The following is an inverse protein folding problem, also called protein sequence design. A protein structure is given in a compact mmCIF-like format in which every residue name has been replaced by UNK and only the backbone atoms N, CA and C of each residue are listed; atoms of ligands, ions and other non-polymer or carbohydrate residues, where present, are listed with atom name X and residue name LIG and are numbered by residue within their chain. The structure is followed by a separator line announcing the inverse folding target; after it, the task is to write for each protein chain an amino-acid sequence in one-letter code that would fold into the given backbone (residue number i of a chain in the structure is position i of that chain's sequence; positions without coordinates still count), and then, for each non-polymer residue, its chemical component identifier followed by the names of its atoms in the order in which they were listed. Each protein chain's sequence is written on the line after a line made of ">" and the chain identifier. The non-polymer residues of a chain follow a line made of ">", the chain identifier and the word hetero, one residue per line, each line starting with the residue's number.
data_IF_599145098343
#
_entry.id   IF_599145098343
#
_cell.length_a   1.000
_cell.length_b   1.000
_cell.length_c   1.000
_cell.angle_alpha   90.00
_cell.angle_beta   90.00
_cell.angle_gamma   90.00
#
_symmetry.space_group_name_H-M   'P 1'
#
loop_
_entity.id
_entity.type
_entity.pdbx_description
1 polymer ?
#
# COMPACT_ATOMS: atom_id res chain seq x y z
N UNK A 1 6.05 -5.81 13.68
CA UNK A 1 6.25 -6.64 13.97
C UNK A 1 5.16 -7.33 13.33
N UNK A 2 6.07 -8.99 12.38
CA UNK A 2 4.47 -9.80 11.28
C UNK A 2 3.77 -10.51 12.23
N UNK A 3 3.78 -10.75 13.76
CA UNK A 3 2.81 -11.42 15.18
C UNK A 3 2.06 -10.06 15.05
N UNK A 4 2.29 -9.33 15.05
CA UNK A 4 1.32 -7.74 15.44
C UNK A 4 0.58 -7.56 14.49
N UNK A 5 1.09 -7.46 12.85
CA UNK A 5 0.34 -7.64 11.62
C UNK A 5 -0.91 -8.31 11.69
N UNK A 6 -0.50 -9.82 12.49
CA UNK A 6 -1.52 -10.87 12.23
C UNK A 6 -2.26 -10.87 12.75
N UNK A 7 -2.15 -10.77 14.61
CA UNK A 7 -2.73 -9.94 15.71
C UNK A 7 -4.29 -9.04 15.46
N UNK A 8 -3.58 -7.83 15.05
CA UNK A 8 -4.43 -6.38 14.57
C UNK A 8 -5.60 -7.04 12.78
N UNK A 9 -5.01 -7.90 12.34
CA UNK A 9 -5.65 -8.10 11.07
C UNK A 9 -6.90 -8.84 11.84
N UNK A 10 -6.26 -10.13 12.65
CA UNK A 10 -7.49 -10.66 12.97
C UNK A 10 -8.64 -10.27 14.00
N UNK A 11 -7.85 -9.33 14.77
CA UNK A 11 -8.98 -8.60 15.51
C UNK A 11 -10.36 -7.72 14.99
N UNK A 12 -9.55 -7.16 13.35
CA UNK A 12 -10.30 -6.20 12.63
C UNK A 12 -11.38 -7.08 12.03
N UNK A 13 -11.08 -8.13 11.66
CA UNK A 13 -11.55 -8.88 10.23
C UNK A 13 -12.01 -10.19 11.16
N UNK A 14 -12.82 -10.70 11.05
CA UNK A 14 -13.12 -12.20 11.81
C UNK A 14 -12.48 -13.31 10.48
N UNK A 15 -12.99 -12.74 9.54
CA UNK A 15 -12.81 -13.91 7.72
C UNK A 15 -11.73 -13.42 7.47
N UNK A 16 -11.66 -13.96 6.01
CA UNK A 16 -10.46 -13.63 5.28
C UNK A 16 -9.28 -14.21 5.55
N UNK A 17 -9.38 -15.54 5.67
CA UNK A 17 -8.16 -16.51 6.13
C UNK A 17 -6.85 -16.23 4.71
N UNK A 18 -6.98 -16.58 3.47
CA UNK A 18 -6.47 -16.52 2.44
C UNK A 18 -5.95 -14.75 2.11
N UNK A 19 -6.33 -13.97 2.23
CA UNK A 19 -6.06 -12.78 2.04
C UNK A 19 -5.29 -12.36 3.25
N UNK A 20 -5.15 -12.60 4.64
CA UNK A 20 -4.62 -12.49 5.37
C UNK A 20 -3.08 -13.23 5.60
N UNK A 21 -3.17 -14.45 5.37
CA UNK A 21 -2.31 -14.68 5.14
C UNK A 21 -1.23 -13.95 3.93
N UNK A 22 -1.86 -13.51 2.71
CA UNK A 22 -0.88 -13.30 2.25
C UNK A 22 -0.09 -11.95 2.41
N UNK A 23 -0.91 -11.23 3.40
CA UNK A 23 -0.84 -9.67 3.98
C UNK A 23 0.41 -10.03 4.38
N UNK A 24 0.37 -11.37 5.79
CA UNK A 24 2.15 -11.27 5.95
C UNK A 24 2.59 -12.33 5.33
N UNK A 25 2.62 -12.92 4.35
CA UNK A 25 4.05 -12.95 3.54
C UNK A 25 4.12 -11.78 2.66
N UNK A 26 3.65 -10.70 2.38
CA UNK A 26 4.07 -9.69 1.83
C UNK A 26 4.78 -8.87 2.85
N UNK A 27 4.44 -8.81 4.30
CA UNK A 27 5.26 -8.15 5.06
C UNK A 27 6.68 -9.35 5.09
N UNK A 28 6.49 -10.48 5.64
CA UNK A 28 7.85 -11.45 5.53
C UNK A 28 8.78 -10.99 4.87
N UNK A 29 8.17 -10.81 3.29
CA UNK A 29 9.14 -11.30 2.13
C UNK A 29 9.77 -9.14 2.20
N UNK A 30 8.80 -8.12 2.25
CA UNK A 30 9.45 -6.65 2.47
C UNK A 30 11.04 -6.93 3.48
N UNK A 31 10.47 -7.13 4.89
CA UNK A 31 11.37 -7.29 5.69
C UNK A 31 12.82 -8.09 5.63
N UNK A 32 12.56 -9.02 4.90
CA UNK A 32 13.55 -9.82 4.39
C UNK A 32 14.78 -9.46 3.42
N UNK A 33 13.91 -8.56 2.77
CA UNK A 33 14.37 -7.78 1.48
C UNK A 33 15.41 -6.02 2.17
N UNK A 34 14.57 -5.87 3.01
CA UNK A 34 15.41 -4.72 4.31
C UNK A 34 16.56 -5.26 4.82
N UNK A 35 16.22 -6.51 5.16
CA UNK A 35 17.87 -7.15 6.10
C UNK A 35 18.78 -7.27 4.86
N UNK A 36 18.34 -7.76 3.54
CA UNK A 36 19.08 -7.58 2.41
C UNK A 36 20.30 -6.97 2.15
N UNK A 37 19.37 -5.87 2.25
CA UNK A 37 19.83 -4.31 1.70
C UNK A 37 20.62 -3.48 2.91
N UNK A 38 20.55 -3.79 4.03
CA UNK A 38 21.21 -3.66 5.31
C UNK A 38 22.48 -4.19 5.17
N UNK A 39 23.13 -5.28 4.91
CA UNK A 39 23.97 -6.47 4.68
C UNK A 39 24.89 -5.76 3.39
N UNK A 40 24.73 -5.08 2.23
CA UNK A 40 25.48 -4.62 1.14
C UNK A 40 24.87 -3.36 0.97
N UNK A 41 25.46 -2.30 1.27
CA UNK A 41 25.21 -1.00 1.04
C UNK A 41 25.22 0.20 -0.25
N UNK A 42 25.79 -0.89 -1.26
CA UNK A 42 26.52 -0.39 -1.85
C UNK A 42 25.10 -0.77 -3.45
N UNK A 43 24.18 -1.95 -3.22
CA UNK A 43 23.49 -1.55 -3.89
C UNK A 43 21.85 -1.69 -3.39
N UNK A 44 22.11 0.24 -2.97
CA UNK A 44 20.99 0.59 -3.41
C UNK A 44 20.07 0.70 -4.05
N UNK A 45 19.83 -0.32 -5.03
CA UNK A 45 18.88 -0.48 -5.77
C UNK A 45 17.33 -0.09 -4.86
N UNK A 46 16.49 1.27 -5.52
CA UNK A 46 15.33 1.48 -4.55
C UNK A 46 14.24 0.47 -4.74
N UNK A 47 14.20 -0.58 -3.67
CA UNK A 47 13.58 -1.75 -3.94
C UNK A 47 12.03 -1.35 -4.18
N UNK A 48 11.62 -1.77 -5.84
CA UNK A 48 10.84 -1.61 -6.84
C UNK A 48 9.89 -2.33 -5.69
N UNK A 49 9.28 -1.40 -5.07
CA UNK A 49 8.07 -1.54 -3.92
C UNK A 49 7.19 -2.73 -4.29
N UNK A 50 6.55 -4.12 -4.10
CA UNK A 50 6.02 -4.62 -4.25
C UNK A 50 4.68 -4.34 -4.57
N UNK A 51 3.83 -4.05 -5.26
CA UNK A 51 2.64 -3.91 -4.99
C UNK A 51 1.66 -4.63 -4.77
N UNK A 52 0.41 -4.37 -3.93
CA UNK A 52 -0.44 -5.24 -3.52
C UNK A 52 -1.93 -4.73 -4.05
N UNK A 53 -2.53 -5.23 -4.51
CA UNK A 53 -3.83 -5.26 -5.10
C UNK A 53 -4.93 -6.28 -4.73
N UNK A 54 -5.69 -5.57 -4.44
CA UNK A 54 -7.41 -5.89 -3.49
C UNK A 54 -8.45 -6.51 -4.74
N UNK A 55 -8.62 -7.46 -5.10
CA UNK A 55 -9.85 -7.65 -5.74
C UNK A 55 -10.93 -8.23 -5.44
N UNK A 56 -12.34 -8.15 -6.09
CA UNK A 56 -13.52 -8.48 -5.54
C UNK A 56 -14.33 -7.52 -5.73
N UNK A 57 -15.79 -8.33 -5.13
CA UNK A 57 -16.84 -7.10 -5.15
C UNK A 57 -17.18 -6.13 -4.33
N UNK A 58 -18.28 -5.38 -4.57
CA UNK A 58 -18.13 -4.41 -3.74
C UNK A 58 -18.51 -4.43 -2.24
N UNK A 59 -18.07 -3.99 -1.26
CA UNK A 59 -18.33 -4.63 0.39
C UNK A 59 -18.14 -5.73 0.98
N UNK A 60 -16.89 -6.22 0.24
CA UNK A 60 -16.18 -7.08 0.78
C UNK A 60 -15.07 -6.34 1.87
N UNK A 61 -15.18 -4.70 2.23
CA UNK A 61 -14.26 -4.65 2.72
C UNK A 61 -12.47 -4.53 2.42
N UNK A 62 -12.42 -4.00 1.34
CA UNK A 62 -10.67 -3.91 0.66
C UNK A 62 -10.34 -3.04 1.36
N UNK A 63 -11.19 -1.83 1.63
CA UNK A 63 -10.91 -0.29 2.19
C UNK A 63 -10.60 -0.87 3.82
N UNK A 64 -11.35 -1.73 4.18
CA UNK A 64 -11.53 -1.30 6.02
C UNK A 64 -9.81 -2.46 5.87
N UNK A 65 -9.69 -3.43 5.25
CA UNK A 65 -8.38 -3.84 5.31
C UNK A 65 -7.19 -3.27 5.42
N UNK A 66 -7.35 -2.01 3.87
CA UNK A 66 -6.17 -1.35 4.64
C UNK A 66 -5.83 0.11 5.35
N UNK A 67 -6.82 0.32 5.87
CA UNK A 67 -7.36 0.79 7.04
C UNK A 67 -6.48 -0.21 8.40
N UNK A 68 -6.57 -1.21 8.57
CA UNK A 68 -5.94 -2.00 9.39
C UNK A 68 -4.14 -2.47 9.48
N UNK A 69 -4.56 -2.46 8.02
CA UNK A 69 -2.91 -2.60 7.37
C UNK A 69 -1.90 -1.43 8.11
N UNK A 70 -2.87 -0.21 7.93
CA UNK A 70 -1.98 1.02 7.82
C UNK A 70 -1.64 1.23 9.61
N UNK A 71 -2.92 0.92 10.41
CA UNK A 71 -3.06 0.94 11.69
C UNK A 71 -1.93 -0.27 12.60
N UNK A 72 -1.77 -1.16 11.50
CA UNK A 72 -0.77 -2.32 12.17
C UNK A 72 0.77 -1.61 11.90
N UNK A 73 1.22 -1.15 10.65
CA UNK A 73 2.49 -0.50 10.54
C UNK A 73 2.74 1.36 11.34
N UNK A 74 1.52 1.54 12.14
CA UNK A 74 1.89 2.64 12.66
C UNK A 74 2.12 3.99 11.39
N UNK A 75 1.60 3.54 10.75
CA UNK A 75 1.96 4.52 9.07
C UNK A 75 0.28 5.33 8.66
N UNK A 76 0.08 6.85 8.47
CA UNK A 76 -0.55 7.29 7.66
C UNK A 76 -1.29 6.55 6.33
N UNK A 77 -2.28 6.66 6.37
CA UNK A 77 -3.44 6.13 5.46
C UNK A 77 -3.31 7.14 4.17
N UNK A 78 -3.16 7.35 3.04
CA UNK A 78 -3.84 8.09 2.25
C UNK A 78 -4.33 7.43 1.13
N UNK A 79 -5.12 8.03 0.85
CA UNK A 79 -6.57 7.14 -0.25
C UNK A 79 -6.51 8.14 -1.16
N UNK A 80 -6.36 7.67 -2.20
CA UNK A 80 -6.62 8.40 -4.04
C UNK A 80 -7.52 7.45 -4.65
N UNK A 81 -8.68 8.23 -4.87
CA UNK A 81 -9.70 7.78 -5.89
C UNK A 81 -9.25 7.75 -7.29
N UNK A 82 -9.27 6.88 -7.76
CA UNK A 82 -9.35 6.69 -8.98
C UNK A 82 -10.37 6.75 -10.09
N UNK A 83 -10.97 6.44 -9.98
CA UNK A 83 -12.91 5.88 -10.53
C UNK A 83 -12.95 7.56 -11.21
N UNK A 84 -13.34 7.75 -12.11
CA UNK A 84 -13.43 8.58 -13.07
C UNK A 84 -12.94 10.00 -13.14
N UNK A 85 -11.68 8.96 -13.59
CA UNK A 85 -10.46 9.99 -13.47
C UNK A 85 -10.59 10.12 -15.92
N UNK A 86 -10.91 11.06 -15.98
CA UNK A 86 -10.12 11.44 -17.52
C UNK A 86 -9.37 12.00 -18.47
N UNK A 87 -9.23 12.80 -17.44
CA UNK A 87 -7.45 13.77 -17.69
C UNK A 87 -6.23 12.91 -16.47
N UNK A 88 -5.24 12.61 -17.16
CA UNK A 88 -4.08 12.10 -17.03
C UNK A 88 -2.99 13.68 -15.87
N UNK A 89 -3.70 14.82 -16.44
CA UNK A 89 -2.84 15.56 -15.24
C UNK A 89 -3.53 16.23 -13.75
N UNK A 90 -4.66 14.89 -13.76
CA UNK A 90 -5.07 14.69 -12.32
C UNK A 90 -4.48 14.53 -11.52
N UNK A 91 -3.50 13.56 -12.32
CA UNK A 91 -2.76 12.49 -11.03
C UNK A 91 -0.60 13.07 -11.45
N UNK A 92 -0.53 13.82 -12.77
CA UNK A 92 -0.08 14.38 -12.84
C UNK A 92 0.65 15.42 -12.61
N UNK A 93 -0.38 16.35 -12.66
CA UNK A 93 -0.23 17.89 -12.70
C UNK A 93 0.32 18.23 -13.78
N UNK A 94 -0.26 19.58 -14.22
CA UNK A 94 0.19 20.56 -15.15
C UNK A 94 1.64 20.76 -15.37
N UNK A 95 1.88 20.74 -16.53
CA UNK A 95 3.57 21.52 -17.12
C UNK A 95 3.21 23.40 -16.40
N UNK A 96 4.28 23.89 -15.98
CA UNK A 96 4.47 25.14 -15.33
C UNK A 96 4.14 26.10 -16.83
N UNK A 97 4.23 26.02 -17.67
CA UNK A 97 4.13 26.60 -18.38
C UNK A 97 2.76 26.81 -18.98
N UNK A 98 1.50 26.59 -18.37
CA UNK A 98 0.30 26.67 -18.98
C UNK A 98 -0.69 27.64 -17.68
N UNK A 99 -1.14 28.23 -17.98
CA UNK A 99 -2.26 29.02 -17.50
C UNK A 99 -2.89 28.31 -16.46
N UNK A 100 -2.94 29.06 -15.06
CA UNK A 100 -3.73 28.00 -14.47
C UNK A 100 -3.37 26.50 -14.09
N UNK A 101 -1.50 26.57 -14.15
CA UNK A 101 -0.94 25.24 -13.49
C UNK A 101 -1.17 24.91 -12.66
N UNK A 102 -1.66 23.50 -11.97
CA UNK A 102 -2.11 23.02 -11.12
C UNK A 102 -1.53 21.58 -11.11
N UNK A 103 -0.16 21.22 -9.71
CA UNK A 103 -0.04 20.12 -9.06
C UNK A 103 -1.05 19.24 -8.92
N UNK A 104 -0.92 17.69 -9.07
CA UNK A 104 -1.66 16.54 -9.35
C UNK A 104 -1.82 15.92 -8.11
N UNK A 105 -2.91 15.51 -8.15
CA UNK A 105 -3.83 15.10 -6.29
C UNK A 105 -3.13 13.89 -6.43
#
# INVERSE_FOLDING_TARGET
>A
DIKHVKEQLDNDHYSLKRPKERIVEYFATMQLLEMRHKKKPEKKDKTKGTILCFYGPPGVGKTSLANSIAKAIERPLVRIALGGLEDVNELRGHRRTYIGSMPGR
#
